data_IF_033053717043
#
_entry.id   IF_033053717043
#
_cell.length_a   1.000
_cell.length_b   1.000
_cell.length_c   1.000
_cell.angle_alpha   90.00
_cell.angle_beta   90.00
_cell.angle_gamma   90.00
#
_symmetry.space_group_name_H-M   'P 1'
#
loop_
_entity.id
_entity.type
_entity.pdbx_description
1 polymer ?
#
# COMPACT_ATOMS: atom_id res chain seq x y z
N UNK A 1 -9.91 -17.39 8.65
CA UNK A 1 -9.09 -16.20 7.43
C UNK A 1 -9.35 -14.92 8.09
N UNK A 2 -8.05 -14.09 8.66
CA UNK A 2 -8.69 -12.59 9.28
C UNK A 2 -8.77 -11.58 8.07
N UNK A 3 -9.62 -11.00 8.78
CA UNK A 3 -10.08 -9.69 7.55
C UNK A 3 -8.99 -8.75 7.73
N UNK A 4 -8.42 -8.46 6.21
CA UNK A 4 -7.67 -7.71 5.69
C UNK A 4 -7.58 -6.42 6.24
N UNK A 5 -6.74 -5.63 7.42
CA UNK A 5 -6.61 -4.60 7.67
C UNK A 5 -5.62 -4.30 8.11
N UNK A 6 -5.07 -3.02 8.13
CA UNK A 6 -3.90 -1.95 8.13
C UNK A 6 -3.08 -2.23 9.03
N UNK A 7 -3.20 -2.96 10.25
CA UNK A 7 -2.67 -3.54 11.36
C UNK A 7 -1.87 -4.90 11.07
N UNK A 8 -2.53 -6.07 10.22
CA UNK A 8 -2.21 -7.10 9.62
C UNK A 8 -1.21 -6.90 8.20
N UNK A 9 -1.55 -5.76 7.75
CA UNK A 9 -0.97 -5.83 6.27
C UNK A 9 0.31 -6.05 6.41
N UNK A 10 1.13 -6.80 5.36
CA UNK A 10 2.17 -7.57 5.50
C UNK A 10 3.20 -6.86 4.37
N UNK A 11 2.60 -6.00 3.62
CA UNK A 11 3.37 -5.53 2.78
C UNK A 11 3.26 -3.45 2.61
N UNK A 12 3.97 -2.93 2.27
CA UNK A 12 4.23 -1.50 1.98
C UNK A 12 4.13 -1.18 0.63
N UNK A 13 3.20 -0.13 -0.06
CA UNK A 13 3.46 0.76 -0.86
C UNK A 13 4.03 1.28 -0.65
N UNK A 14 5.32 2.14 -1.38
CA UNK A 14 5.89 3.06 -1.82
C UNK A 14 5.08 3.73 -2.53
N UNK A 15 4.75 5.55 -2.06
CA UNK A 15 3.87 6.33 -2.49
C UNK A 15 4.71 7.45 -2.71
N UNK A 16 4.76 8.05 -3.89
CA UNK A 16 5.29 10.11 -3.93
C UNK A 16 4.32 10.82 -4.57
N UNK A 17 4.10 11.65 -3.43
CA UNK A 17 2.95 12.72 -3.95
C UNK A 17 3.94 14.12 -4.03
N UNK A 18 3.70 14.41 -5.34
CA UNK A 18 4.23 16.25 -5.91
C UNK A 18 3.47 16.87 -5.90
N UNK A 19 3.69 18.14 -4.56
CA UNK A 19 2.95 19.06 -5.01
C UNK A 19 4.57 20.13 -4.98
N UNK A 20 4.49 21.21 -4.54
CA UNK A 20 5.32 22.53 -4.43
C UNK A 20 6.68 21.53 -3.94
N UNK A 21 6.55 20.60 -3.45
CA UNK A 21 8.12 19.55 -2.63
C UNK A 21 7.54 18.18 -2.91
N UNK A 22 8.42 17.56 -3.01
CA UNK A 22 8.48 15.95 -2.92
C UNK A 22 8.38 15.32 -1.47
N UNK A 23 6.85 14.19 -1.28
CA UNK A 23 7.25 13.70 -0.02
C UNK A 23 7.15 12.23 -0.72
N UNK A 24 7.80 11.30 0.14
CA UNK A 24 7.82 9.84 0.24
C UNK A 24 7.53 9.42 1.39
N UNK A 25 6.29 8.37 0.99
CA UNK A 25 5.72 7.96 2.42
C UNK A 25 5.56 6.40 1.59
N UNK A 26 4.83 5.41 2.77
CA UNK A 26 4.62 4.06 2.89
C UNK A 26 3.45 3.89 3.26
N UNK A 27 2.21 3.13 2.57
CA UNK A 27 0.72 2.86 2.88
C UNK A 27 0.82 1.24 3.06
N UNK A 28 0.50 1.03 4.53
CA UNK A 28 0.22 -0.72 4.44
C UNK A 28 -0.85 -1.06 3.76
N UNK A 29 -0.36 -2.03 3.19
CA UNK A 29 -1.54 -3.17 1.82
C UNK A 29 -0.74 -4.70 1.89
N UNK A 30 -2.05 -5.22 1.08
CA UNK A 30 -1.95 -6.96 0.79
C UNK A 30 -1.71 -7.34 -0.55
N UNK A 31 -0.92 -8.27 -0.88
CA UNK A 31 -1.04 -8.33 -2.38
C UNK A 31 -1.88 -9.29 -2.48
N UNK A 32 -3.06 -9.13 -3.19
CA UNK A 32 -3.67 -10.28 -3.88
C UNK A 32 -3.92 -11.02 -5.25
N UNK A 33 -2.91 -10.52 -5.79
CA UNK A 33 -2.57 -10.95 -6.91
C UNK A 33 -1.40 -10.98 -8.14
N UNK A 34 -0.96 -11.67 -8.39
CA UNK A 34 0.44 -11.03 -9.67
C UNK A 34 -1.13 -10.69 -10.66
N UNK A 35 -0.83 -9.94 -11.51
CA UNK A 35 -1.10 -9.60 -12.91
C UNK A 35 -0.42 -10.20 -13.96
N UNK A 36 -0.41 -10.77 -14.85
CA UNK A 36 -0.04 -10.97 -16.28
C UNK A 36 1.06 -10.09 -16.68
N UNK A 37 0.70 -9.25 -16.80
CA UNK A 37 1.86 -7.65 -17.11
C UNK A 37 3.10 -7.28 -15.81
N UNK A 38 2.82 -8.07 -14.44
CA UNK A 38 3.54 -7.99 -13.82
C UNK A 38 3.55 -7.12 -12.81
N UNK A 39 2.34 -6.43 -12.75
CA UNK A 39 1.86 -5.97 -11.79
C UNK A 39 1.55 -6.66 -10.78
N UNK A 40 1.17 -5.80 -9.77
CA UNK A 40 0.56 -6.82 -8.17
C UNK A 40 -0.92 -5.78 -8.31
N UNK A 41 -1.72 -6.65 -7.98
CA UNK A 41 -3.64 -6.33 -7.81
C UNK A 41 -3.35 -5.97 -5.83
N UNK A 42 -3.50 -4.98 -5.18
CA UNK A 42 -2.97 -4.20 -3.86
C UNK A 42 -4.41 -4.05 -3.95
N UNK A 43 -4.67 -4.41 -1.75
CA UNK A 43 -5.45 -3.99 -1.74
C UNK A 43 -4.97 -3.16 -0.72
N UNK A 44 -4.98 -1.61 -0.37
CA UNK A 44 -3.63 -0.66 -0.07
C UNK A 44 -5.04 -0.25 1.62
N UNK A 45 -4.50 0.57 2.23
CA UNK A 45 -5.21 1.17 3.28
C UNK A 45 -4.41 2.69 3.97
N UNK A 46 -5.27 3.32 4.58
CA UNK A 46 -5.24 4.63 4.51
C UNK A 46 -5.21 5.70 3.48
N UNK A 47 -5.04 7.00 3.45
CA UNK A 47 -5.37 8.10 2.47
C UNK A 47 -4.48 8.92 2.26
N UNK A 48 -3.22 8.65 1.28
CA UNK A 48 -1.95 9.23 1.08
C UNK A 48 -1.31 9.20 2.40
N UNK A 49 -0.78 10.59 2.82
CA UNK A 49 0.08 10.71 3.87
C UNK A 49 -1.07 11.15 5.24
N UNK A 50 -2.23 10.98 5.20
CA UNK A 50 -2.93 11.17 6.19
C UNK A 50 -2.78 9.83 7.62
N UNK A 51 -3.09 10.93 9.15
CA UNK A 51 -2.81 9.99 10.08
C UNK A 51 -4.25 9.50 10.13
N UNK A 52 -4.77 8.53 10.70
CA UNK A 52 -6.18 7.76 11.31
C UNK A 52 -6.77 7.44 9.81
N UNK A 53 -6.46 7.56 9.12
CA UNK A 53 -7.07 6.94 7.94
C UNK A 53 -7.59 5.30 7.66
N UNK A 54 -6.81 4.67 8.37
CA UNK A 54 -6.41 3.59 8.21
C UNK A 54 -7.58 2.69 7.93
N UNK A 55 -8.94 2.52 8.34
CA UNK A 55 -9.92 2.11 8.06
C UNK A 55 -10.28 2.29 6.55
N UNK A 56 -9.65 3.40 6.00
CA UNK A 56 -10.33 3.33 4.51
C UNK A 56 -9.09 2.34 3.58
N UNK A 57 -10.20 1.55 2.33
CA UNK A 57 -9.13 0.94 1.85
C UNK A 57 -9.39 1.19 0.51
N UNK A 58 -8.49 0.35 -0.60
CA UNK A 58 -8.62 0.53 -2.32
C UNK A 58 -7.74 -0.14 -2.78
N UNK A 59 -8.53 -0.53 -4.08
CA UNK A 59 -7.51 -1.65 -4.80
C UNK A 59 -6.74 -0.80 -5.54
N UNK A 60 -5.64 -0.98 -5.70
CA UNK A 60 -4.87 -0.81 -6.77
C UNK A 60 -4.14 -1.41 -7.60
N UNK A 61 -3.48 -1.03 -8.67
CA UNK A 61 -2.97 -1.94 -9.90
C UNK A 61 -1.65 -1.05 -10.51
N UNK A 62 -0.16 -1.83 -9.43
CA UNK A 62 1.05 -1.04 -9.17
C UNK A 62 1.98 -2.51 -9.54
N UNK A 63 3.36 -1.77 -10.14
CA UNK A 63 4.73 -2.40 -10.41
C UNK A 63 5.24 -2.59 -9.44
N UNK A 64 5.56 -4.33 -9.13
CA UNK A 64 6.23 -4.93 -8.39
C UNK A 64 7.29 -4.33 -7.54
N UNK A 65 7.93 -3.40 -8.30
CA UNK A 65 9.62 -2.59 -7.73
C UNK A 65 8.56 -1.71 -6.69
N UNK A 66 7.80 -0.85 -6.91
CA UNK A 66 7.08 -0.15 -5.88
C UNK A 66 6.43 -0.65 -4.51
N UNK A 67 6.83 -2.15 -4.62
CA UNK A 67 6.05 -2.79 -2.89
C UNK A 67 6.99 -3.40 -2.28
N UNK A 68 7.59 -3.09 -1.08
CA UNK A 68 8.17 -4.13 -0.05
C UNK A 68 7.33 -4.83 1.22
N UNK A 69 8.34 -5.53 1.66
CA UNK A 69 7.57 -5.83 2.95
C UNK A 69 7.52 -4.94 4.01
N UNK A 70 6.63 -5.00 5.16
CA UNK A 70 6.62 -4.02 5.79
C UNK A 70 7.36 -5.05 6.95
N UNK A 71 8.58 -3.81 7.76
CA UNK A 71 9.34 -4.47 8.27
C UNK A 71 8.04 -4.35 10.00
N UNK A 72 8.98 -5.52 10.84
CA UNK A 72 8.31 -5.58 11.78
C UNK A 72 7.97 -5.24 12.71
N UNK A 73 7.14 -4.65 13.70
CA UNK A 73 7.14 -3.17 14.45
C UNK A 73 7.85 -3.75 16.27
#
# INVERSE_FOLDING_TARGET
MDVPTAANATHQLICQHVCRWTKTYVMPCHIIKTMPDGRYKLLVFGDRHWKGQDHLSRIRYIIASRVRLKPES
#
